data_IF_209541579573
#
_entry.id   IF_209541579573
#
_cell.length_a   1.000
_cell.length_b   1.000
_cell.length_c   1.000
_cell.angle_alpha   90.00
_cell.angle_beta   90.00
_cell.angle_gamma   90.00
#
_symmetry.space_group_name_H-M   'P 1'
#
loop_
_entity.id
_entity.type
_entity.pdbx_description
1 polymer ?
#
# COMPACT_ATOMS: atom_id res chain seq x y z
N UNK A 1 -6.97 6.43 6.22
CA UNK A 1 -8.05 7.23 6.19
C UNK A 1 -8.18 8.03 6.70
N UNK A 2 -8.83 9.36 6.72
CA UNK A 2 -9.35 10.45 8.13
C UNK A 2 -10.89 10.15 7.49
N UNK A 3 -11.73 10.51 8.39
CA UNK A 3 -12.91 10.50 8.60
C UNK A 3 -13.39 12.10 7.14
N UNK A 4 -13.93 11.66 6.41
CA UNK A 4 -14.49 12.83 5.19
C UNK A 4 -13.27 12.76 4.25
N UNK A 5 -12.36 12.07 4.21
CA UNK A 5 -11.11 12.54 3.32
C UNK A 5 -11.36 11.22 2.00
N UNK A 6 -11.11 12.07 0.83
CA UNK A 6 -11.36 11.09 -0.34
C UNK A 6 -10.23 9.98 -0.24
N UNK A 7 -10.13 8.67 -0.99
CA UNK A 7 -8.97 8.11 -0.87
C UNK A 7 -7.58 8.47 -1.50
N UNK A 8 -7.39 9.00 -2.32
CA UNK A 8 -6.58 9.64 -3.29
C UNK A 8 -6.02 10.51 -1.97
N UNK A 9 -6.62 11.75 -1.95
CA UNK A 9 -6.16 12.58 -0.86
C UNK A 9 -5.34 11.53 0.37
N UNK A 10 -6.00 11.00 1.07
CA UNK A 10 -5.34 10.42 1.87
C UNK A 10 -4.23 9.71 1.67
N UNK A 11 -3.77 9.63 0.36
CA UNK A 11 -2.94 8.66 0.27
C UNK A 11 -1.59 9.49 -0.46
N UNK A 12 -2.54 10.55 -0.37
CA UNK A 12 -0.73 11.65 -1.43
C UNK A 12 -0.62 12.71 0.22
N UNK A 13 -1.43 13.06 1.45
CA UNK A 13 -0.94 12.92 2.64
C UNK A 13 -0.61 11.55 3.16
N UNK A 14 -0.52 10.68 3.04
CA UNK A 14 0.12 9.75 4.37
C UNK A 14 1.86 9.52 3.07
N UNK A 15 1.87 9.80 1.82
CA UNK A 15 3.36 9.87 1.51
C UNK A 15 4.02 10.97 1.69
N UNK A 16 3.56 12.13 2.20
CA UNK A 16 4.04 13.37 2.35
C UNK A 16 4.73 12.99 3.98
N UNK A 17 3.57 12.49 5.07
CA UNK A 17 3.95 11.82 6.19
C UNK A 17 5.07 11.16 6.58
N UNK A 18 4.57 9.88 6.01
CA UNK A 18 5.48 8.77 5.91
C UNK A 18 6.74 8.63 5.23
N UNK A 19 6.57 9.15 4.13
CA UNK A 19 7.99 9.24 3.15
C UNK A 19 8.57 10.37 2.58
N UNK A 20 7.94 11.43 3.09
CA UNK A 20 8.20 13.11 2.62
C UNK A 20 8.55 13.33 1.38
N UNK A 21 7.88 12.86 0.95
CA UNK A 21 7.35 12.98 -0.67
C UNK A 21 6.26 13.54 -1.13
N UNK A 22 5.93 14.22 -2.26
CA UNK A 22 4.71 14.78 -2.77
C UNK A 22 4.07 13.94 -4.12
N UNK A 23 2.96 13.33 -3.79
CA UNK A 23 2.04 12.91 -4.84
C UNK A 23 0.61 13.83 -5.49
N UNK A 24 0.83 14.04 -6.85
CA UNK A 24 -0.20 14.49 -6.99
C UNK A 24 -1.17 13.73 -7.35
N UNK A 25 -2.95 14.39 -7.02
CA UNK A 25 -4.02 13.13 -6.45
C UNK A 25 -4.08 12.27 -8.25
N UNK A 26 -4.22 13.05 -9.31
CA UNK A 26 -4.03 12.71 -10.48
C UNK A 26 -2.68 11.84 -10.67
N UNK A 27 -1.37 11.40 -10.46
CA UNK A 27 -0.29 10.97 -11.03
C UNK A 27 -0.67 9.83 -10.24
N UNK A 28 -1.43 9.19 -8.95
CA UNK A 28 -1.62 8.05 -8.37
C UNK A 28 -3.06 7.26 -9.43
N UNK A 29 -2.13 5.89 -10.09
CA UNK A 29 -3.05 4.77 -10.75
C UNK A 29 -3.47 3.64 -9.76
N UNK A 30 -4.84 3.59 -9.38
CA UNK A 30 -5.01 2.29 -8.77
C UNK A 30 -4.45 1.48 -9.79
N UNK A 31 -3.74 0.17 -8.94
CA UNK A 31 -3.09 -0.93 -9.51
C UNK A 31 -3.76 -2.05 -9.13
N UNK A 32 -4.46 -2.25 -7.73
CA UNK A 32 -5.24 -3.67 -7.17
C UNK A 32 -5.72 -3.18 -5.98
N UNK A 33 -6.94 -3.83 -5.77
CA UNK A 33 -7.74 -3.79 -4.70
C UNK A 33 -7.89 -4.95 -4.07
N UNK A 34 -7.64 -5.38 -3.10
CA UNK A 34 -7.70 -6.39 -2.35
C UNK A 34 -8.76 -6.30 -0.63
N UNK A 35 -9.57 -7.67 -0.91
CA UNK A 35 -10.99 -7.50 -0.20
C UNK A 35 -10.60 -8.65 0.79
N UNK A 36 -9.47 -8.05 1.92
CA UNK A 36 -9.17 -9.20 3.34
C UNK A 36 -9.79 -9.45 4.33
N UNK A 37 -9.91 -10.63 4.28
CA UNK A 37 -11.08 -11.44 5.96
C UNK A 37 -9.56 -11.58 6.42
N UNK A 38 -9.41 -10.73 7.56
CA UNK A 38 -8.27 -11.04 8.85
C UNK A 38 -9.00 -11.93 9.92
N UNK A 39 -7.86 -13.22 9.58
CA UNK A 39 -8.20 -14.59 10.44
C UNK A 39 -8.29 -14.27 11.93
N UNK A 40 -7.45 -13.27 12.05
CA UNK A 40 -7.03 -13.29 13.99
C UNK A 40 -8.05 -12.05 14.43
N UNK A 41 -8.66 -11.05 13.80
CA UNK A 41 -9.61 -10.24 14.33
C UNK A 41 -10.89 -10.42 13.59
N UNK A 42 -11.30 -11.20 12.65
CA UNK A 42 -12.41 -11.41 11.82
C UNK A 42 -12.93 -10.16 11.63
N UNK A 43 -12.30 -9.21 10.69
CA UNK A 43 -12.64 -8.38 10.28
C UNK A 43 -12.10 -7.71 8.62
N UNK A 44 -13.58 -7.80 7.64
CA UNK A 44 -13.04 -7.70 6.94
C UNK A 44 -12.71 -6.35 5.81
N UNK A 45 -11.31 -6.24 5.20
CA UNK A 45 -10.69 -5.05 5.22
C UNK A 45 -10.64 -4.93 3.57
N UNK A 46 -11.14 -3.68 2.82
CA UNK A 46 -10.70 -3.53 1.70
C UNK A 46 -9.34 -2.45 1.48
N UNK A 47 -8.37 -2.67 0.82
CA UNK A 47 -7.41 -2.53 0.80
C UNK A 47 -7.31 -2.24 -0.44
N UNK A 48 -6.74 -0.41 -0.88
CA UNK A 48 -7.05 -0.23 -2.24
C UNK A 48 -4.85 0.08 -2.28
N UNK A 49 -4.26 0.12 -3.53
CA UNK A 49 -3.08 0.18 -3.61
C UNK A 49 -2.59 0.71 -4.86
N UNK A 50 -2.17 1.73 -4.62
CA UNK A 50 -2.05 3.02 -5.63
C UNK A 50 -0.45 2.61 -5.68
N UNK A 51 -0.27 2.88 -7.24
CA UNK A 51 1.00 2.89 -8.02
C UNK A 51 1.52 4.87 -8.37
N UNK A 52 2.00 5.52 -7.73
CA UNK A 52 2.55 7.04 -8.10
C UNK A 52 3.58 6.72 -9.74
N UNK A 53 2.45 7.48 -10.61
CA UNK A 53 3.39 7.69 -12.11
C UNK A 53 4.32 8.79 -11.92
N UNK A 54 3.94 9.64 -11.17
CA UNK A 54 5.26 10.41 -10.97
C UNK A 54 4.89 11.11 -9.14
N UNK A 55 6.12 11.74 -8.72
CA UNK A 55 6.47 12.09 -7.19
C UNK A 55 7.66 13.52 -7.27
N UNK A 56 7.54 13.84 -6.68
CA UNK A 56 8.51 14.91 -6.04
C UNK A 56 8.96 14.94 -4.71
N UNK A 57 10.67 15.41 -4.50
CA UNK A 57 11.15 14.83 -3.54
C UNK A 57 12.16 14.16 -3.36
N UNK A 58 12.83 13.84 -2.19
CA UNK A 58 13.66 12.51 -1.96
C UNK A 58 13.27 11.89 -0.48
N UNK A 59 12.74 10.38 -1.02
CA UNK A 59 12.46 9.73 -0.37
C UNK A 59 13.38 9.51 0.78
N UNK A 60 12.99 9.16 2.44
CA UNK A 60 13.28 9.71 3.75
C UNK A 60 12.31 8.65 4.57
N UNK A 61 12.61 7.93 5.48
CA UNK A 61 11.87 7.48 6.33
C UNK A 61 11.24 9.02 7.78
N UNK A 62 10.35 9.70 7.18
CA UNK A 62 9.63 10.74 7.81
C UNK A 62 9.68 11.22 9.18
N UNK A 63 8.70 9.41 9.45
CA UNK A 63 8.06 9.16 10.55
C UNK A 63 9.53 7.84 11.25
N UNK A 64 10.20 8.25 11.80
CA UNK A 64 11.49 7.31 12.08
C UNK A 64 11.02 6.80 13.85
N UNK A 65 10.09 7.10 14.69
CA UNK A 65 9.04 6.97 15.58
C UNK A 65 7.91 5.79 15.26
N UNK A 66 8.00 5.43 14.07
CA UNK A 66 6.92 4.21 13.91
C UNK A 66 7.00 3.74 12.45
N UNK A 67 8.49 4.03 12.25
CA UNK A 67 9.27 2.90 11.32
C UNK A 67 10.53 3.27 11.08
N UNK A 68 11.18 1.83 11.65
CA UNK A 68 12.66 1.50 11.87
C UNK A 68 13.44 2.29 10.42
N UNK A 69 13.37 1.19 9.53
CA UNK A 69 14.37 1.74 8.02
C UNK A 69 13.26 1.67 7.09
N UNK A 70 13.75 1.98 5.72
CA UNK A 70 13.35 2.44 4.90
C UNK A 70 14.29 1.38 3.64
N UNK A 71 14.23 0.60 2.78
CA UNK A 71 14.76 0.10 2.04
C UNK A 71 13.41 0.05 0.73
N UNK A 72 14.59 -0.23 -0.42
CA UNK A 72 14.34 -0.76 -1.60
C UNK A 72 13.98 -2.23 -1.97
N UNK A 73 13.86 -3.11 -1.96
CA UNK A 73 13.83 -4.64 -2.64
C UNK A 73 13.17 -4.63 -4.03
N UNK A 74 13.94 -5.78 -4.37
CA UNK A 74 13.27 -6.85 -5.37
C UNK A 74 12.01 -7.28 -5.30
N UNK A 75 11.07 -6.99 -6.04
CA UNK A 75 9.57 -7.90 -5.99
C UNK A 75 9.57 -9.68 -6.14
N UNK A 76 10.89 -9.95 -6.38
CA UNK A 76 10.99 -10.76 -6.74
C UNK A 76 12.11 -12.11 -5.21
N UNK A 77 12.16 -10.81 -4.24
CA UNK A 77 13.14 -11.21 -3.57
C UNK A 77 12.53 -10.40 -2.09
N UNK A 78 11.57 -10.07 -2.01
CA UNK A 78 11.26 -9.65 -0.61
C UNK A 78 11.56 -10.11 0.35
N UNK A 79 11.83 -9.39 1.47
CA UNK A 79 11.84 -10.13 3.31
C UNK A 79 11.15 -11.32 3.88
N UNK A 80 11.65 -12.15 4.33
CA UNK A 80 10.71 -13.27 4.50
C UNK A 80 9.43 -12.86 5.82
N UNK A 81 9.50 -12.09 6.40
CA UNK A 81 9.12 -11.20 7.26
C UNK A 81 7.76 -10.26 7.16
N UNK A 82 7.74 -10.15 5.18
CA UNK A 82 6.81 -9.32 4.86
C UNK A 82 5.36 -9.95 5.51
N UNK A 83 5.04 -8.61 5.72
CA UNK A 83 3.39 -9.15 6.02
C UNK A 83 2.47 -9.57 5.13
N UNK A 84 1.59 -10.78 5.33
CA UNK A 84 1.38 -11.52 4.08
C UNK A 84 0.85 -10.91 3.26
N UNK A 85 -0.41 -9.88 3.65
CA UNK A 85 -1.20 -10.04 2.50
C UNK A 85 -0.42 -8.69 1.57
N UNK A 86 0.17 -7.85 2.26
CA UNK A 86 1.52 -7.51 1.48
C UNK A 86 1.91 -8.08 0.58
N UNK A 87 2.58 -8.87 0.95
CA UNK A 87 3.64 -9.67 -0.50
C UNK A 87 2.29 -10.44 -0.93
N UNK A 88 0.99 -11.09 -0.82
CA UNK A 88 -0.11 -11.20 -2.00
C UNK A 88 -0.30 -10.47 -2.79
N UNK A 89 -0.73 -9.20 -2.04
CA UNK A 89 -1.02 -7.80 -3.41
C UNK A 89 0.31 -7.49 -4.53
N UNK A 90 1.61 -7.74 -3.84
CA UNK A 90 3.03 -7.37 -4.75
C UNK A 90 2.45 -8.56 -5.88
N UNK A 91 2.44 -9.50 -5.21
CA UNK A 91 2.42 -10.71 -6.69
C UNK A 91 1.24 -10.50 -7.39
N UNK A 92 0.27 -10.17 -7.07
CA UNK A 92 -1.10 -9.77 -7.60
C UNK A 92 -0.72 -8.96 -8.92
N UNK A 93 -0.20 -7.79 -8.56
CA UNK A 93 0.39 -6.37 -9.17
C UNK A 93 0.92 -7.19 -9.94
N UNK A 94 1.93 -8.07 -9.97
CA UNK A 94 2.92 -8.21 -10.88
C UNK A 94 2.38 -8.94 -12.27
N UNK A 95 1.35 -9.90 -11.83
CA UNK A 95 0.29 -10.64 -12.69
C UNK A 95 -0.58 -9.44 -13.11
N UNK A 96 -0.68 -8.29 -13.07
CA UNK A 96 -1.77 -7.47 -13.60
C UNK A 96 -3.24 -7.75 -13.43
N UNK A 97 -3.23 -8.43 -12.00
CA UNK A 97 -4.54 -8.73 -11.20
C UNK A 97 -5.23 -7.24 -10.38
N UNK A 98 -6.28 -7.06 -11.02
CA UNK A 98 -6.83 -5.84 -10.66
C UNK A 98 -7.68 -5.97 -8.91
N UNK A 99 -7.98 -7.36 -8.87
CA UNK A 99 -8.82 -7.21 -7.62
C UNK A 99 -8.38 -9.47 -7.14
N UNK A 100 -8.05 -8.86 -5.71
CA UNK A 100 -8.19 -9.95 -5.28
C UNK A 100 -8.92 -10.26 -3.54
N UNK A 101 -9.42 -11.86 -3.45
CA UNK A 101 -9.90 -11.72 -2.51
C UNK A 101 -8.70 -12.66 -1.11
N UNK A 102 -8.83 -12.48 -0.13
CA UNK A 102 -8.15 -13.85 0.90
C UNK A 102 -9.16 -13.61 2.28
N UNK A 103 -8.74 -14.99 2.77
CA UNK A 103 -9.69 -15.33 4.18
C UNK A 103 -10.94 -15.55 3.80
N UNK A 104 -11.31 -15.58 2.39
CA UNK A 104 -12.72 -16.27 2.25
C UNK A 104 -13.06 -17.56 1.86
N UNK A 105 -13.84 -18.19 2.40
CA UNK A 105 -14.19 -19.25 2.31
C UNK A 105 -15.30 -19.34 1.30
N UNK A 106 -15.33 -20.48 0.08
CA UNK A 106 -16.64 -20.36 -0.73
C UNK A 106 -17.71 -20.37 -0.25
#
# INVERSE_FOLDING_TARGET
MERGEPVTRSMTREAEEELGITIAEDDLALVHTLHHLDAEDGRSRLQLFFRPTRYHGRLRNAEPHKCEELHWWPLDSLPDDTVPYTAHALAEITRGSALSTVGWTP
#
